data_IF_975275727795
#
_entry.id   IF_975275727795
#
_cell.length_a   1.000
_cell.length_b   1.000
_cell.length_c   1.000
_cell.angle_alpha   90.00
_cell.angle_beta   90.00
_cell.angle_gamma   90.00
#
_symmetry.space_group_name_H-M   'P 1'
#
loop_
_entity.id
_entity.type
_entity.pdbx_description
1 polymer ?
#
# COMPACT_ATOMS: atom_id res chain seq x y z
N UNK A 1 32.85 -26.60 -17.09
CA UNK A 1 31.33 -26.45 -16.71
C UNK A 1 30.93 -26.30 -15.56
N UNK A 2 31.04 -27.22 -14.31
CA UNK A 2 30.79 -26.93 -13.07
C UNK A 2 30.76 -25.46 -12.57
N UNK A 3 30.96 -24.69 -12.72
CA UNK A 3 31.44 -23.09 -12.09
C UNK A 3 29.95 -22.40 -13.01
N UNK A 4 29.61 -22.88 -14.17
CA UNK A 4 28.14 -22.03 -14.69
C UNK A 4 27.17 -22.75 -14.45
N UNK A 5 27.21 -23.96 -14.15
CA UNK A 5 25.77 -24.47 -13.42
C UNK A 5 25.89 -23.74 -11.95
N UNK A 6 26.68 -23.69 -11.39
CA UNK A 6 26.51 -22.86 -9.79
C UNK A 6 26.42 -21.74 -10.07
N UNK A 7 26.49 -20.63 -11.20
CA UNK A 7 26.32 -19.27 -11.32
C UNK A 7 24.44 -19.49 -11.87
N UNK A 8 24.39 -20.35 -12.98
CA UNK A 8 22.75 -20.24 -13.14
C UNK A 8 22.13 -20.63 -12.17
N UNK A 9 22.28 -21.15 -10.78
CA UNK A 9 21.68 -21.63 -9.64
C UNK A 9 21.50 -20.31 -9.12
N UNK A 10 22.21 -19.48 -8.72
CA UNK A 10 22.06 -18.69 -7.62
C UNK A 10 21.18 -17.64 -8.38
N UNK A 11 21.24 -17.44 -9.93
CA UNK A 11 20.29 -16.65 -10.97
C UNK A 11 18.89 -16.87 -10.53
N UNK A 12 18.99 -18.32 -10.85
CA UNK A 12 17.01 -18.98 -10.95
C UNK A 12 16.94 -19.18 -8.69
N UNK A 13 17.43 -19.16 -8.39
CA UNK A 13 17.38 -19.32 -6.49
C UNK A 13 17.11 -18.11 -5.83
N UNK A 14 17.19 -16.85 -6.34
CA UNK A 14 17.29 -15.36 -5.99
C UNK A 14 15.54 -15.22 -5.99
N UNK A 15 14.65 -15.61 -6.55
CA UNK A 15 13.39 -15.19 -6.94
C UNK A 15 12.55 -15.37 -5.72
N UNK A 16 13.01 -16.45 -4.55
CA UNK A 16 12.95 -17.11 -3.86
C UNK A 16 12.69 -16.51 -2.47
N UNK A 17 14.07 -15.41 -2.13
CA UNK A 17 14.21 -14.44 -0.86
C UNK A 17 13.02 -13.55 -0.80
N UNK A 18 11.91 -13.98 0.07
CA UNK A 18 10.97 -13.09 0.42
C UNK A 18 11.47 -12.60 1.77
N UNK A 19 12.07 -11.54 1.38
CA UNK A 19 13.41 -10.69 2.23
C UNK A 19 11.93 -9.83 3.23
N UNK A 20 10.50 -9.11 2.66
CA UNK A 20 9.97 -8.70 3.17
C UNK A 20 8.66 -9.28 3.62
N UNK A 21 7.39 -8.43 4.15
CA UNK A 21 6.10 -9.28 4.70
C UNK A 21 5.46 -9.44 3.04
N UNK A 22 4.87 -10.04 3.08
CA UNK A 22 3.69 -10.30 2.13
C UNK A 22 2.55 -9.34 2.38
N UNK A 23 2.41 -8.98 3.35
CA UNK A 23 1.23 -7.83 3.60
C UNK A 23 1.66 -6.83 4.79
N UNK A 24 1.20 -5.82 4.58
CA UNK A 24 1.84 -4.46 5.54
C UNK A 24 -0.01 -4.20 5.86
N UNK A 25 0.30 -4.30 7.19
CA UNK A 25 -1.15 -3.72 8.05
C UNK A 25 -0.74 -2.48 8.74
N UNK A 26 -1.53 -1.40 9.29
CA UNK A 26 -1.93 0.28 9.92
C UNK A 26 -2.05 -0.39 11.58
N UNK A 27 -1.45 0.25 12.39
CA UNK A 27 -1.92 -0.42 13.15
C UNK A 27 -2.04 1.03 13.90
N UNK A 28 -2.40 1.08 15.62
CA UNK A 28 -2.91 2.19 15.99
C UNK A 28 -4.07 2.83 15.75
N UNK A 29 -4.01 4.34 16.95
CA UNK A 29 -5.53 4.81 16.23
C UNK A 29 -5.92 5.40 15.03
N UNK A 30 -4.94 5.37 14.15
CA UNK A 30 -4.82 6.20 12.76
C UNK A 30 -5.29 7.30 12.64
N UNK A 31 -4.64 7.86 11.57
CA UNK A 31 -4.86 9.79 11.48
C UNK A 31 -3.55 10.56 12.27
N UNK A 32 -3.93 11.70 12.70
CA UNK A 32 -3.57 12.17 13.50
C UNK A 32 -2.34 13.57 12.73
N UNK A 33 -2.15 13.48 11.58
CA UNK A 33 -1.28 14.41 10.61
C UNK A 33 -2.97 14.92 10.38
N UNK A 34 -2.58 16.71 9.68
CA UNK A 34 -3.39 17.46 8.86
C UNK A 34 -4.25 16.75 7.82
N UNK A 35 -5.76 16.72 7.87
CA UNK A 35 -6.54 16.26 6.85
C UNK A 35 -6.96 17.41 6.06
N UNK A 36 -7.02 17.31 5.25
CA UNK A 36 -8.09 18.36 3.84
C UNK A 36 -8.34 18.24 2.53
N UNK A 37 -9.15 19.46 2.54
CA UNK A 37 -9.18 19.23 0.73
C UNK A 37 -10.50 18.08 0.53
N UNK A 38 -10.98 17.41 1.43
CA UNK A 38 -12.14 16.76 1.34
C UNK A 38 -13.16 16.82 0.12
N UNK A 39 -13.24 15.80 -1.11
CA UNK A 39 -13.90 15.44 -2.02
C UNK A 39 -14.85 14.29 -2.03
N UNK A 40 -16.14 14.49 -2.18
CA UNK A 40 -17.31 13.31 -1.72
C UNK A 40 -17.90 13.29 -3.19
N UNK A 41 -18.14 11.96 -3.60
CA UNK A 41 -18.56 11.83 -5.02
C UNK A 41 -20.45 12.24 -4.91
N UNK A 42 -20.69 12.81 -5.48
CA UNK A 42 -22.05 13.40 -5.47
C UNK A 42 -23.27 12.66 -6.18
N UNK A 43 -22.28 11.36 -6.81
CA UNK A 43 -23.45 10.34 -7.17
C UNK A 43 -23.29 9.13 -6.55
N UNK A 44 -22.78 9.02 -5.34
CA UNK A 44 -21.97 8.10 -4.45
C UNK A 44 -21.58 8.51 -3.03
N UNK A 45 -22.22 8.42 -2.36
CA UNK A 45 -22.39 8.97 -0.95
C UNK A 45 -21.02 8.01 -0.53
N UNK A 46 -20.85 6.65 -0.30
CA UNK A 46 -19.76 6.18 0.24
C UNK A 46 -18.05 6.15 -0.97
N UNK A 47 -18.35 6.93 -1.36
CA UNK A 47 -16.93 7.09 -2.09
C UNK A 47 -16.51 8.41 -1.77
N UNK A 48 -15.22 8.61 -1.35
CA UNK A 48 -15.40 10.43 -1.25
C UNK A 48 -13.24 10.43 -0.87
N UNK A 49 -12.48 11.16 -1.12
CA UNK A 49 -10.91 11.35 -0.94
C UNK A 49 -10.84 12.37 -0.12
N UNK A 50 -9.51 12.05 0.61
CA UNK A 50 -8.73 13.01 1.39
C UNK A 50 -7.27 13.51 1.34
N UNK A 51 -7.04 14.41 1.12
CA UNK A 51 -5.39 14.31 1.58
C UNK A 51 -4.48 15.01 2.54
N UNK A 52 -3.66 14.57 2.61
CA UNK A 52 -2.75 14.80 4.01
C UNK A 52 -1.45 15.80 3.85
N UNK A 53 -1.00 16.58 4.45
CA UNK A 53 -0.38 17.43 4.07
C UNK A 53 1.65 16.82 4.11
N UNK A 54 1.42 15.54 4.39
CA UNK A 54 2.94 14.72 4.17
C UNK A 54 2.64 14.38 2.45
N UNK A 55 1.55 14.78 1.97
CA UNK A 55 1.55 14.41 0.70
C UNK A 55 0.29 13.22 0.00
N UNK A 56 -0.13 12.22 1.47
CA UNK A 56 -0.83 11.09 0.71
C UNK A 56 -2.74 11.66 0.48
N UNK A 57 -2.84 10.47 -0.30
CA UNK A 57 -4.23 10.63 -0.69
C UNK A 57 -5.21 9.10 -0.51
N UNK A 58 -5.79 9.64 0.21
CA UNK A 58 -6.78 7.99 0.92
C UNK A 58 -8.21 8.17 -0.25
N UNK A 59 -8.62 7.21 -0.66
CA UNK A 59 -9.55 7.12 -0.96
C UNK A 59 -10.39 5.84 -0.41
N UNK A 60 -11.40 6.35 -0.03
CA UNK A 60 -12.76 5.39 0.66
C UNK A 60 -13.98 4.58 -0.27
N UNK A 61 -14.32 3.57 -0.37
CA UNK A 61 -15.90 3.30 -1.57
C UNK A 61 -16.74 3.05 0.10
N UNK A 62 -16.79 2.68 1.05
CA UNK A 62 -17.33 2.54 2.58
C UNK A 62 -17.80 3.43 3.31
N UNK A 63 -17.55 4.76 2.92
CA UNK A 63 -17.95 5.69 3.97
C UNK A 63 -16.98 6.18 4.93
N UNK A 64 -15.57 5.80 4.71
CA UNK A 64 -14.70 6.42 5.83
C UNK A 64 -14.56 4.65 6.45
N UNK A 65 -15.01 3.69 6.56
CA UNK A 65 -14.98 2.53 7.53
C UNK A 65 -13.32 2.06 6.79
N UNK A 66 -12.81 2.04 5.94
CA UNK A 66 -11.15 1.47 5.34
C UNK A 66 -10.99 2.56 4.28
N UNK A 67 -9.32 2.84 3.88
CA UNK A 67 -8.72 3.71 2.97
C UNK A 67 -8.03 2.98 2.35
N UNK A 68 -7.75 3.03 0.97
CA UNK A 68 -6.46 2.41 0.54
C UNK A 68 -5.77 3.92 -0.51
#
# INVERSE_FOLDING_TARGET
MKNISLFAAIIFGGSILCAQPASFSSRGIGGGGALFSLSINPSNNNEYYVSCDMGELFHTTDFGATYT
#
